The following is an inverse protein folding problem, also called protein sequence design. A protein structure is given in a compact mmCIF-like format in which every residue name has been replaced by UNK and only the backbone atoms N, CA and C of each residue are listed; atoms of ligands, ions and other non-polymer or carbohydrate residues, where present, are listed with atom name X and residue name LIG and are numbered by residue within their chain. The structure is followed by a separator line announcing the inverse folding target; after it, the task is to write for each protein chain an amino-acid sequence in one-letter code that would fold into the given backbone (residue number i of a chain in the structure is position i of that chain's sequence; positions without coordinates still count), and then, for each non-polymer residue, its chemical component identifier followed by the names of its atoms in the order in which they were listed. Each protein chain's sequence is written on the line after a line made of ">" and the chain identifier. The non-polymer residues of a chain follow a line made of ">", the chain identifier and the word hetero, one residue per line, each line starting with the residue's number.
data_IF_777347367081
#
_entry.id   IF_777347367081
#
_cell.length_a   1.000
_cell.length_b   1.000
_cell.length_c   1.000
_cell.angle_alpha   90.00
_cell.angle_beta   90.00
_cell.angle_gamma   90.00
#
_symmetry.space_group_name_H-M   'P 1'
#
loop_
_entity.id
_entity.type
_entity.pdbx_description
1 polymer ?
#
# COMPACT_ATOMS: atom_id res chain seq x y z
N UNK A 1 -23.74 15.55 -5.94
CA UNK A 1 -24.65 14.05 -5.99
C UNK A 1 -24.06 13.47 -7.19
N UNK A 2 -24.98 12.60 -8.05
CA UNK A 2 -24.17 11.45 -8.68
C UNK A 2 -23.70 11.93 -9.80
N UNK A 3 -23.79 12.83 -10.60
CA UNK A 3 -23.10 13.32 -11.76
C UNK A 3 -21.55 13.60 -11.10
N UNK A 4 -20.83 13.59 -9.89
CA UNK A 4 -19.85 13.47 -9.36
C UNK A 4 -19.24 12.41 -8.67
N UNK A 5 -19.98 10.93 -8.62
CA UNK A 5 -19.49 10.48 -7.78
C UNK A 5 -17.83 9.84 -8.35
N UNK A 6 -17.69 9.95 -9.48
CA UNK A 6 -16.34 9.34 -9.83
C UNK A 6 -15.22 10.14 -9.80
N UNK A 7 -15.65 11.08 -9.97
CA UNK A 7 -14.24 12.45 -9.79
C UNK A 7 -14.38 13.40 -8.51
N UNK A 8 -15.08 12.32 -7.21
CA UNK A 8 -15.29 13.33 -5.87
C UNK A 8 -13.63 12.99 -5.56
N UNK A 9 -13.03 11.88 -5.49
CA UNK A 9 -11.68 11.43 -5.05
C UNK A 9 -10.85 12.65 -5.52
N UNK A 10 -10.77 13.40 -6.89
CA UNK A 10 -10.20 14.27 -7.38
C UNK A 10 -10.41 15.84 -6.47
N UNK A 11 -11.82 16.06 -6.13
CA UNK A 11 -12.02 17.39 -5.30
C UNK A 11 -11.66 17.12 -4.12
N UNK A 12 -12.02 15.83 -3.56
CA UNK A 12 -11.57 15.47 -2.03
C UNK A 12 -9.81 15.76 -1.99
N UNK A 13 -8.99 15.40 -2.81
CA UNK A 13 -7.67 15.20 -2.64
C UNK A 13 -7.14 16.68 -2.79
N UNK A 14 -7.74 17.52 -3.66
CA UNK A 14 -8.07 19.13 -3.72
C UNK A 14 -7.76 19.57 -2.33
N UNK A 15 -8.97 19.24 -1.99
CA UNK A 15 -9.73 20.46 -0.93
C UNK A 15 -8.67 20.21 0.12
N UNK A 16 -8.26 18.92 0.39
CA UNK A 16 -6.88 18.78 1.40
C UNK A 16 -5.58 19.13 1.30
N UNK A 17 -5.52 18.96 0.08
CA UNK A 17 -4.00 19.68 -0.43
C UNK A 17 -4.03 21.47 -0.24
N UNK A 18 -4.91 21.86 -0.77
CA UNK A 18 -4.71 23.38 -0.89
C UNK A 18 -4.79 23.86 0.70
N UNK A 19 -5.93 22.76 1.39
CA UNK A 19 -5.51 23.25 2.80
C UNK A 19 -4.48 23.29 3.70
N UNK A 20 -4.25 22.11 3.53
CA UNK A 20 -2.25 21.83 4.03
C UNK A 20 -1.55 23.01 3.72
N UNK A 21 -1.23 23.13 2.11
CA UNK A 21 -0.69 24.08 1.37
C UNK A 21 -1.11 25.78 2.08
N UNK A 22 -2.15 26.42 2.51
CA UNK A 22 -2.68 27.51 3.32
C UNK A 22 -2.13 27.79 4.32
N UNK A 23 -2.01 26.43 5.29
CA UNK A 23 -1.37 26.41 6.62
C UNK A 23 0.08 26.49 6.24
N UNK A 24 0.46 25.57 5.87
CA UNK A 24 2.00 26.22 5.61
C UNK A 24 2.61 27.05 5.64
N UNK A 25 1.84 27.98 4.37
CA UNK A 25 1.77 29.73 4.28
C UNK A 25 2.08 30.56 5.30
N UNK A 26 0.81 29.98 6.34
CA UNK A 26 0.68 30.73 7.71
C UNK A 26 1.75 31.11 8.87
N UNK A 27 2.42 29.46 8.60
CA UNK A 27 3.68 29.26 9.46
C UNK A 27 5.33 28.80 9.02
N UNK A 28 5.26 29.25 7.63
CA UNK A 28 6.11 29.37 6.77
C UNK A 28 7.27 28.22 6.24
N UNK A 29 6.51 27.12 6.34
CA UNK A 29 6.97 26.01 6.13
C UNK A 29 6.75 25.49 5.06
N UNK A 30 7.06 24.59 4.66
CA UNK A 30 8.01 24.03 2.97
C UNK A 30 7.29 22.45 2.82
N UNK A 31 6.80 21.90 3.74
CA UNK A 31 6.22 20.60 3.35
C UNK A 31 6.40 20.18 2.50
N UNK A 32 6.61 18.67 1.76
CA UNK A 32 5.48 18.22 0.63
C UNK A 32 4.11 18.17 1.33
N UNK A 33 2.88 17.76 1.04
CA UNK A 33 2.07 17.31 0.76
C UNK A 33 1.85 16.39 0.67
N UNK A 34 1.01 14.88 1.85
CA UNK A 34 1.37 13.15 1.15
C UNK A 34 0.25 12.92 1.83
N UNK A 35 -1.02 12.32 0.69
CA UNK A 35 -2.01 12.24 0.98
C UNK A 35 -2.53 10.62 0.65
N UNK A 36 -2.35 9.76 1.54
CA UNK A 36 -2.99 8.11 1.31
C UNK A 36 -4.74 8.05 1.02
N UNK A 37 -4.76 8.13 -0.16
CA UNK A 37 -6.16 7.66 0.12
C UNK A 37 -6.55 6.25 -0.89
N UNK A 38 -7.94 6.01 -0.23
CA UNK A 38 -8.49 4.58 -0.47
C UNK A 38 -9.31 4.91 -2.04
N UNK A 39 -9.56 5.83 -3.20
CA UNK A 39 -10.30 6.36 -4.19
C UNK A 39 -9.31 7.67 -5.58
N UNK A 40 -9.09 7.32 -6.24
CA UNK A 40 -8.45 7.53 -7.06
C UNK A 40 -9.41 8.27 -8.67
N UNK A 41 -8.51 9.24 -8.99
CA UNK A 41 -9.87 9.55 -10.33
C UNK A 41 -8.50 10.42 -11.40
N UNK A 42 -8.66 10.74 -12.14
CA UNK A 42 -7.71 11.06 -13.06
C UNK A 42 -6.69 12.74 -13.11
N UNK A 43 -5.65 13.09 -12.63
CA UNK A 43 -5.21 13.98 -12.48
C UNK A 43 -4.91 14.39 -10.99
N UNK A 44 -5.57 13.10 -10.25
CA UNK A 44 -5.33 13.50 -8.68
C UNK A 44 -4.00 13.36 -8.13
N UNK A 45 -2.75 12.92 -8.80
CA UNK A 45 -1.14 12.92 -8.46
C UNK A 45 -0.96 14.08 -8.41
N UNK A 46 -1.71 15.16 -9.07
CA UNK A 46 -0.93 16.76 -8.62
C UNK A 46 -1.30 16.92 -7.26
N UNK A 47 -1.99 16.42 -6.72
CA UNK A 47 -2.53 16.84 -5.10
C UNK A 47 -1.74 16.02 -4.15
N UNK A 48 -0.37 15.56 -4.64
CA UNK A 48 0.63 14.13 -4.04
C UNK A 48 -0.44 13.11 -3.06
N UNK A 49 -0.72 12.70 -4.23
CA UNK A 49 -2.02 11.70 -3.79
C UNK A 49 -1.26 10.53 -3.85
N UNK A 50 -1.27 9.29 -2.89
CA UNK A 50 -0.88 8.16 -3.12
C UNK A 50 -1.80 6.88 -3.11
N UNK A 51 -2.19 6.06 -3.96
CA UNK A 51 -3.31 4.90 -4.05
C UNK A 51 -3.25 3.62 -3.46
N UNK A 52 -4.20 2.82 -2.51
CA UNK A 52 -4.00 1.75 -2.44
C UNK A 52 -5.02 0.76 -2.88
N UNK A 53 -5.06 -0.54 -2.49
CA UNK A 53 -6.15 -1.02 -3.15
C UNK A 53 -7.38 -1.19 -1.90
N UNK A 54 -7.71 -1.10 -0.93
CA UNK A 54 -8.53 -0.82 -0.20
C UNK A 54 -8.03 -1.97 0.50
N UNK A 55 -9.22 -2.75 1.72
CA UNK A 55 -9.38 -4.15 2.13
C UNK A 55 -9.31 -4.62 1.45
N UNK A 56 -8.47 -5.49 1.41
CA UNK A 56 -8.46 -7.12 0.12
C UNK A 56 -8.04 -7.82 1.02
N UNK A 57 -8.77 -9.21 0.93
CA UNK A 57 -8.28 -10.74 1.76
C UNK A 57 -7.17 -11.25 0.88
N UNK A 58 -7.09 -12.22 2.33
CA UNK A 58 -5.70 -13.09 1.77
C UNK A 58 -5.45 -14.23 0.67
N UNK A 59 -5.24 -14.03 -0.33
CA UNK A 59 -5.08 -15.31 -1.03
C UNK A 59 -4.55 -14.74 -2.42
N UNK A 60 -3.59 -15.90 -2.88
CA UNK A 60 -2.97 -15.64 -3.89
C UNK A 60 -3.12 -15.22 -5.19
N UNK A 61 -5.04 -15.53 -5.36
CA UNK A 61 -5.78 -14.94 -6.63
C UNK A 61 -5.31 -13.48 -6.32
N UNK A 62 -6.11 -12.83 -5.06
CA UNK A 62 -5.68 -11.44 -4.74
C UNK A 62 -4.45 -10.56 -4.74
N UNK A 63 -3.48 -11.74 -4.36
CA UNK A 63 -1.56 -11.15 -4.42
C UNK A 63 -1.72 -10.99 -6.00
N UNK A 64 -2.18 -11.65 -6.94
CA UNK A 64 -1.85 -11.51 -8.41
C UNK A 64 -2.67 -10.58 -8.84
N UNK A 65 -3.96 -10.29 -8.20
CA UNK A 65 -4.59 -9.10 -8.88
C UNK A 65 -4.16 -7.81 -8.26
N UNK A 66 -3.49 -7.65 -7.41
CA UNK A 66 -2.71 -6.44 -6.94
C UNK A 66 -1.71 -5.89 -8.01
N UNK A 67 -0.98 -7.41 -8.11
CA UNK A 67 0.04 -6.38 -9.57
C UNK A 67 -0.36 -6.25 -10.68
N UNK A 68 -1.09 -6.50 -11.10
CA UNK A 68 -1.85 -6.46 -12.03
C UNK A 68 -2.80 -4.92 -12.04
N UNK A 69 -3.35 -4.45 -10.76
CA UNK A 69 -4.29 -3.29 -10.62
C UNK A 69 -2.94 -2.34 -10.00
N UNK A 70 -1.97 -2.62 -9.79
CA UNK A 70 -0.74 -1.42 -10.01
C UNK A 70 -0.19 -1.17 -10.84
N UNK A 71 0.06 -1.84 -11.93
CA UNK A 71 0.42 -1.63 -13.39
C UNK A 71 -0.15 -1.04 -13.99
N UNK A 72 -1.73 -1.13 -14.02
CA UNK A 72 -3.11 -0.36 -14.23
C UNK A 72 -2.66 1.02 -14.15
N UNK A 73 -3.05 1.09 -12.77
CA UNK A 73 -2.58 2.55 -11.91
C UNK A 73 -1.70 3.68 -12.94
N UNK A 74 -0.68 2.76 -12.62
CA UNK A 74 0.66 3.47 -12.82
C UNK A 74 0.43 4.01 -14.65
N UNK A 75 0.00 2.70 -15.85
CA UNK A 75 -0.35 2.89 -16.98
C UNK A 75 -1.48 4.43 -17.34
N UNK A 76 -2.17 5.17 -15.79
CA UNK A 76 -3.31 5.56 -16.08
C UNK A 76 -2.37 6.75 -15.62
N UNK A 77 -1.21 6.97 -14.99
CA UNK A 77 -0.43 8.44 -14.60
C UNK A 77 -1.06 8.03 -13.29
N UNK A 78 -1.32 7.55 -12.33
CA UNK A 78 -1.20 7.33 -11.10
C UNK A 78 -0.39 6.79 -10.60
N UNK A 79 1.10 7.42 -10.52
CA UNK A 79 2.34 5.95 -9.96
C UNK A 79 2.49 5.63 -8.63
N UNK A 80 1.94 6.39 -8.14
CA UNK A 80 2.11 6.05 -6.42
C UNK A 80 1.01 5.04 -6.20
N UNK A 81 1.48 3.86 -6.26
CA UNK A 81 0.65 3.15 -5.48
C UNK A 81 1.26 2.10 -4.58
N UNK A 82 0.31 1.61 -3.51
CA UNK A 82 1.02 0.83 -2.55
C UNK A 82 -0.55 -0.52 -2.30
N UNK A 83 -0.20 -1.44 -1.89
CA UNK A 83 -1.15 -2.24 -0.91
C UNK A 83 -0.89 -2.80 0.35
N UNK A 84 -1.49 -3.29 0.98
CA UNK A 84 -1.94 -3.66 2.45
C UNK A 84 -1.03 -5.16 2.10
N UNK A 85 0.42 -5.39 2.44
CA UNK A 85 1.36 -6.50 2.82
C UNK A 85 0.74 -8.14 3.30
N UNK A 86 0.40 -8.75 2.60
CA UNK A 86 -0.54 -10.10 3.05
C UNK A 86 -1.49 -9.69 3.19
N UNK A 87 -2.23 -8.64 2.23
CA UNK A 87 -4.13 -8.35 2.66
C UNK A 87 -4.30 -7.97 3.83
N UNK A 88 -5.88 -7.11 3.80
CA UNK A 88 -5.73 -6.29 4.71
C UNK A 88 -6.75 -8.00 5.84
N UNK A 89 -7.40 -8.43 4.95
CA UNK A 89 -8.24 -9.58 5.90
C UNK A 89 -7.34 -10.98 5.93
N UNK A 90 -7.22 -11.94 6.73
CA UNK A 90 -6.42 -12.55 6.66
C UNK A 90 -7.12 -13.56 6.51
N UNK A 91 -8.23 -13.70 8.11
CA UNK A 91 -9.23 -15.04 8.46
C UNK A 91 -10.30 -15.14 7.39
N UNK A 92 -10.99 -15.85 7.35
CA UNK A 92 -12.07 -16.12 6.95
C UNK A 92 -13.19 -15.92 7.26
N UNK A 93 -14.33 -15.06 7.16
CA UNK A 93 -15.21 -14.18 7.77
C UNK A 93 -16.64 -14.41 6.90
N UNK A 94 -17.27 -13.66 7.88
CA UNK A 94 -18.56 -14.38 7.52
C UNK A 94 -19.47 -13.66 7.09
N UNK A 95 -18.66 -12.12 5.53
CA UNK A 95 -19.10 -11.58 4.97
C UNK A 95 -18.85 -12.20 3.60
N UNK A 96 -19.91 -11.96 2.79
CA UNK A 96 -19.69 -12.37 1.18
C UNK A 96 -18.48 -12.33 0.30
N UNK A 97 -18.23 -10.93 0.64
CA UNK A 97 -16.78 -9.82 0.35
C UNK A 97 -15.29 -9.94 0.35
N UNK A 98 -15.30 -10.93 1.73
CA UNK A 98 -13.73 -11.52 2.14
C UNK A 98 -13.94 -12.86 2.24
N UNK A 99 -12.57 -13.12 1.83
CA UNK A 99 -12.01 -14.43 1.52
C UNK A 99 -11.14 -15.20 2.05
N UNK A 100 -10.67 -14.53 2.82
CA UNK A 100 -9.18 -14.98 3.17
C UNK A 100 -9.27 -16.47 4.10
N UNK A 101 -8.64 -17.09 4.36
CA UNK A 101 -8.21 -18.72 4.53
C UNK A 101 -7.42 -18.72 5.54
N UNK A 102 -7.20 -18.10 6.41
CA UNK A 102 -5.89 -18.18 7.25
C UNK A 102 -6.25 -17.88 8.90
N UNK A 103 -6.94 -18.94 9.27
CA UNK A 103 -7.80 -18.66 10.41
C UNK A 103 -6.51 -18.56 11.39
N UNK A 104 -5.35 -19.29 11.19
CA UNK A 104 -4.09 -19.18 12.16
C UNK A 104 -2.92 -18.18 12.00
N UNK A 105 -3.45 -17.72 10.95
CA UNK A 105 -2.41 -16.07 10.66
C UNK A 105 -0.92 -16.32 10.35
N UNK A 106 -0.24 -15.68 11.57
CA UNK A 106 1.01 -15.68 11.30
C UNK A 106 1.59 -17.10 12.12
N UNK A 107 0.66 -18.01 12.42
CA UNK A 107 1.30 -19.49 12.53
C UNK A 107 1.01 -20.62 11.61
N UNK A 108 0.11 -20.29 10.87
CA UNK A 108 -0.12 -21.09 9.11
C UNK A 108 1.00 -20.98 8.52
N UNK A 109 1.75 -21.39 7.99
CA UNK A 109 2.66 -21.66 7.06
C UNK A 109 2.56 -21.05 5.57
N UNK A 110 1.50 -21.73 5.32
CA UNK A 110 1.16 -20.98 3.53
C UNK A 110 0.31 -19.70 3.94
N UNK A 111 0.27 -19.33 5.18
CA UNK A 111 0.22 -17.37 5.22
C UNK A 111 1.43 -17.15 5.38
N UNK A 112 2.80 -17.20 5.77
CA UNK A 112 3.81 -16.66 6.10
C UNK A 112 4.57 -16.71 4.56
N UNK A 113 4.52 -18.00 4.08
CA UNK A 113 4.44 -18.06 2.65
C UNK A 113 4.13 -16.41 1.49
N UNK A 114 2.76 -16.60 1.94
CA UNK A 114 2.11 -15.79 0.80
C UNK A 114 2.11 -13.85 1.56
N UNK A 115 2.41 -14.06 2.78
CA UNK A 115 2.85 -12.75 3.08
C UNK A 115 4.51 -12.58 2.76
N UNK A 116 4.99 -13.21 2.73
CA UNK A 116 6.59 -13.28 2.22
C UNK A 116 6.66 -13.01 1.27
N UNK A 117 6.01 -13.20 0.26
CA UNK A 117 5.96 -13.65 -1.19
C UNK A 117 5.55 -12.11 -1.13
N UNK A 118 4.42 -11.36 -0.97
CA UNK A 118 3.78 -10.10 -0.93
C UNK A 118 4.40 -8.91 -0.44
N UNK A 119 5.44 -9.44 0.35
CA UNK A 119 6.33 -8.47 1.12
C UNK A 119 7.67 -8.30 0.02
N UNK A 120 7.85 -9.47 -0.82
CA UNK A 120 8.73 -9.05 -1.79
C UNK A 120 8.52 -7.98 -2.52
N UNK A 121 7.63 -8.33 -3.09
CA UNK A 121 6.94 -7.50 -4.30
C UNK A 121 6.68 -6.03 -3.84
N UNK A 122 6.10 -5.95 -3.05
CA UNK A 122 5.81 -4.81 -2.25
C UNK A 122 6.89 -4.01 -2.03
N UNK A 123 8.43 -4.53 -1.80
CA UNK A 123 9.53 -4.13 -1.41
C UNK A 123 9.93 -2.82 -2.92
N UNK A 124 9.42 -3.22 -4.13
CA UNK A 124 9.53 -2.02 -5.04
C UNK A 124 8.51 -1.07 -5.46
N UNK A 125 7.29 -1.37 -4.51
CA UNK A 125 6.89 -0.09 -4.88
C UNK A 125 7.30 0.83 -4.29
N UNK A 126 6.69 2.47 -4.34
CA UNK A 126 6.72 3.67 -3.84
C UNK A 126 6.40 3.85 -2.19
N UNK A 127 5.74 3.01 -2.07
CA UNK A 127 5.13 3.07 -0.33
C UNK A 127 5.22 1.59 0.06
N UNK A 128 6.08 1.25 0.69
CA UNK A 128 6.40 0.08 1.10
C UNK A 128 5.78 -0.10 3.06
N UNK A 129 5.04 -0.73 3.22
CA UNK A 129 4.03 -0.51 4.32
C UNK A 129 3.18 -2.18 4.56
N UNK A 130 3.62 -2.58 6.11
CA UNK A 130 2.37 -3.40 6.62
C UNK A 130 1.30 -2.93 6.88
N UNK A 131 -0.69 -3.52 6.69
CA UNK A 131 -1.53 -2.75 6.95
C UNK A 131 -2.17 -4.11 7.28
N UNK A 132 -3.16 -4.16 8.08
CA UNK A 132 -4.02 -5.13 7.83
C UNK A 132 -4.94 -5.26 9.31
N UNK A 133 -5.61 -6.17 9.62
CA UNK A 133 -6.59 -6.46 10.55
C UNK A 133 -6.41 -8.61 10.88
N UNK A 134 -6.45 -8.72 11.44
CA UNK A 134 -6.63 -10.18 12.28
C UNK A 134 -4.85 -10.83 13.05
N UNK A 135 -4.01 -10.49 12.17
CA UNK A 135 -3.01 -10.41 13.09
C UNK A 135 -1.74 -9.28 12.90
N UNK A 136 -0.75 -9.28 13.99
CA UNK A 136 0.31 -8.41 13.74
C UNK A 136 1.23 -8.40 12.73
N UNK A 137 1.68 -6.94 12.54
CA UNK A 137 2.59 -7.21 11.24
C UNK A 137 3.80 -6.53 11.52
N UNK A 138 4.58 -7.05 12.53
CA UNK A 138 5.59 -6.92 12.85
C UNK A 138 6.57 -7.80 12.45
N UNK A 139 7.87 -7.45 11.92
CA UNK A 139 8.33 -8.62 11.38
C UNK A 139 8.97 -10.01 12.25
N UNK A 140 9.42 -9.99 13.51
CA UNK A 140 9.46 -10.79 14.50
C UNK A 140 7.85 -11.67 15.02
N UNK A 141 7.52 -11.15 14.07
CA UNK A 141 5.42 -11.83 14.68
C UNK A 141 5.79 -13.41 13.36
N UNK A 142 6.93 -13.31 12.09
CA UNK A 142 6.51 -13.85 11.21
C UNK A 142 7.76 -15.14 11.06
N UNK A 143 7.87 -16.04 12.36
CA UNK A 143 8.53 -16.94 12.62
C UNK A 143 9.69 -16.87 13.47
N UNK A 144 9.71 -16.03 14.33
CA UNK A 144 10.66 -15.54 15.13
C UNK A 144 11.79 -14.93 14.28
N UNK A 145 13.00 -14.67 15.16
CA UNK A 145 14.10 -13.90 14.78
C UNK A 145 15.00 -14.96 14.22
N UNK A 146 14.87 -16.15 14.34
CA UNK A 146 15.52 -17.23 13.57
C UNK A 146 14.72 -17.94 12.69
N UNK A 147 13.72 -18.01 12.39
CA UNK A 147 13.12 -18.51 11.24
C UNK A 147 13.57 -18.10 9.94
N UNK A 148 12.87 -18.41 9.09
CA UNK A 148 13.27 -18.78 7.57
C UNK A 148 12.47 -17.60 7.06
N UNK A 149 11.12 -17.18 7.36
CA UNK A 149 10.45 -16.10 7.19
C UNK A 149 10.89 -15.12 7.27
N UNK A 150 10.85 -15.14 8.87
CA UNK A 150 12.10 -13.49 9.07
C UNK A 150 12.97 -12.74 8.30
N UNK A 151 13.70 -14.04 7.80
CA UNK A 151 15.52 -13.57 7.65
C UNK A 151 14.91 -13.50 6.29
N UNK A 152 14.06 -13.78 5.57
CA UNK A 152 13.94 -13.11 4.31
C UNK A 152 12.79 -12.23 4.34
N UNK A 153 12.04 -11.90 5.51
CA UNK A 153 11.24 -10.49 5.66
C UNK A 153 12.52 -9.54 5.65
N UNK A 154 13.61 -10.08 6.59
CA UNK A 154 14.81 -8.75 6.83
C UNK A 154 15.61 -8.55 5.78
N UNK A 155 16.17 -9.81 4.69
CA UNK A 155 16.60 -9.16 3.81
C UNK A 155 15.97 -8.38 2.47
N UNK A 156 14.65 -8.82 2.76
CA UNK A 156 14.00 -7.47 1.52
C UNK A 156 14.00 -5.90 2.20
N UNK A 157 13.96 -5.87 3.58
CA UNK A 157 13.89 -4.55 4.21
C UNK A 157 15.07 -4.40 4.09
N UNK A 158 16.14 -4.84 4.09
CA UNK A 158 17.67 -4.30 3.93
C UNK A 158 17.93 -3.62 2.53
N UNK A 159 16.93 -4.76 1.73
CA UNK A 159 17.14 -4.24 0.18
C UNK A 159 16.25 -2.68 -0.33
N UNK A 160 15.08 -2.38 0.44
CA UNK A 160 14.43 -1.79 0.43
C UNK A 160 15.36 -0.54 1.55
N UNK A 161 16.32 -0.19 2.04
CA UNK A 161 16.80 0.74 1.97
C UNK A 161 17.89 1.33 1.28
N UNK A 162 18.42 0.03 0.46
CA UNK A 162 19.59 0.30 -0.44
C UNK A 162 18.72 0.71 -2.10
N UNK A 163 17.66 -0.05 -2.35
CA UNK A 163 17.31 1.42 -3.14
C UNK A 163 15.92 2.65 -3.08
N UNK A 164 16.43 3.20 -1.78
CA UNK A 164 15.78 4.41 -1.62
C UNK A 164 16.42 5.33 -2.48
N UNK A 165 17.26 5.65 -2.21
CA UNK A 165 17.92 6.87 -3.68
C UNK A 165 17.73 6.06 -4.71
N UNK A 166 17.07 5.17 -5.53
CA UNK A 166 16.72 5.05 -6.50
C UNK A 166 15.32 5.77 -7.16
N UNK A 167 14.54 4.75 -6.09
CA UNK A 167 13.25 4.95 -6.11
C UNK A 167 13.17 6.62 -5.55
N UNK A 168 13.75 7.24 -4.67
CA UNK A 168 13.30 8.87 -4.84
C UNK A 168 13.84 9.61 -5.89
N UNK A 169 14.58 9.04 -6.66
CA UNK A 169 15.46 9.64 -8.09
C UNK A 169 14.39 9.50 -9.05
N UNK A 170 13.70 8.24 -9.21
CA UNK A 170 12.36 7.91 -10.34
C UNK A 170 11.48 8.79 -9.72
N UNK A 171 10.90 8.63 -8.57
CA UNK A 171 10.13 9.55 -8.04
C UNK A 171 10.35 11.51 -8.78
N UNK A 172 10.73 11.85 -8.44
CA UNK A 172 11.61 13.08 -9.27
C UNK A 172 11.57 12.80 -10.37
N UNK A 173 11.56 12.36 -11.32
CA UNK A 173 11.16 12.35 -12.98
C UNK A 173 9.54 12.41 -12.99
N UNK A 174 8.56 11.75 -11.88
CA UNK A 174 7.62 11.69 -12.47
C UNK A 174 6.63 12.89 -12.06
N UNK A 175 7.39 14.10 -11.68
CA UNK A 175 6.96 15.56 -11.13
C UNK A 175 7.52 16.86 -11.92
#
# INVERSE_FOLDING_TARGET
>A
GEAHTNDYALYHARAIYEGQRAEQKKDGSNKRVFNLTRSAWTGQQQYGTVMWSGDTSASWKTFRNQISAGLNFCASGLPYWTADIGAFFVKDGDSWYWDGKYDDTTNDPAYLELYTRWYQWCCFLPIFRGHGTDCRRELWKFDGEGGMFYQALLRMNALRYKLLPYIYSTAGKVW
#
